data_IF_256528185803
#
_entry.id   IF_256528185803
#
_cell.length_a   1.000
_cell.length_b   1.000
_cell.length_c   1.000
_cell.angle_alpha   90.00
_cell.angle_beta   90.00
_cell.angle_gamma   90.00
#
_symmetry.space_group_name_H-M   'P 1'
#
loop_
_entity.id
_entity.type
_entity.pdbx_description
1 polymer ?
#
# COMPACT_ATOMS: atom_id res chain seq x y z
N UNK A 1 -24.72 12.89 11.66
CA UNK A 1 -25.43 12.97 11.06
C UNK A 1 -26.39 13.98 11.37
N UNK A 2 -26.65 14.43 12.57
CA UNK A 2 -28.23 15.09 12.17
C UNK A 2 -28.03 16.52 11.93
N UNK A 3 -26.60 16.65 11.74
CA UNK A 3 -26.22 18.35 10.82
C UNK A 3 -26.21 18.72 9.85
N UNK A 4 -26.36 17.45 8.91
CA UNK A 4 -26.46 17.53 7.67
C UNK A 4 -28.27 17.24 6.90
N UNK A 5 -28.70 16.66 7.60
CA UNK A 5 -30.09 16.34 7.33
C UNK A 5 -30.58 17.56 7.59
N UNK A 6 -30.36 18.38 8.65
CA UNK A 6 -31.33 19.21 9.32
C UNK A 6 -30.55 20.95 8.17
N UNK A 7 -29.60 20.91 7.88
CA UNK A 7 -28.73 21.74 6.60
C UNK A 7 -29.93 21.31 5.31
N UNK A 8 -29.99 20.48 5.07
CA UNK A 8 -31.06 19.89 3.34
C UNK A 8 -32.06 19.71 4.22
N UNK A 9 -32.92 19.68 5.07
CA UNK A 9 -34.24 20.47 5.53
C UNK A 9 -34.37 21.80 5.34
N UNK A 10 -33.30 23.02 5.96
CA UNK A 10 -34.01 23.77 5.71
C UNK A 10 -33.18 24.62 4.15
N UNK A 11 -32.42 23.90 3.06
CA UNK A 11 -32.27 24.06 2.11
C UNK A 11 -33.76 23.77 1.58
N UNK A 12 -34.39 23.02 1.72
CA UNK A 12 -35.69 22.48 1.30
C UNK A 12 -36.73 23.53 1.92
N UNK A 13 -36.97 24.32 2.78
CA UNK A 13 -37.83 24.91 3.15
C UNK A 13 -37.31 26.48 2.25
N UNK A 14 -36.07 26.76 1.86
CA UNK A 14 -35.28 28.34 1.56
C UNK A 14 -36.30 27.88 -0.63
N UNK A 15 -36.36 26.46 -0.84
CA UNK A 15 -36.76 26.21 -1.86
C UNK A 15 -38.28 26.63 -2.15
N UNK A 16 -39.17 26.52 -1.03
CA UNK A 16 -40.79 26.66 -1.06
C UNK A 16 -40.95 28.38 -1.35
N UNK A 17 -42.30 28.46 -2.22
CA UNK A 17 -42.11 30.03 -2.70
C UNK A 17 -42.86 30.84 -1.14
N UNK A 18 -42.85 32.14 -1.19
CA UNK A 18 -43.04 32.74 0.39
C UNK A 18 -44.74 32.72 0.09
N UNK A 19 -45.02 32.32 1.31
CA UNK A 19 -47.13 32.75 1.62
C UNK A 19 -47.34 31.63 2.29
N UNK A 20 -48.48 32.22 2.79
CA UNK A 20 -49.38 31.01 3.93
C UNK A 20 -49.56 29.92 3.51
N UNK A 21 -50.02 29.96 2.62
CA UNK A 21 -49.80 27.79 1.67
C UNK A 21 -49.37 27.12 2.09
N UNK A 22 -47.92 27.61 2.06
CA UNK A 22 -46.63 27.19 2.39
C UNK A 22 -46.20 27.07 3.92
N UNK A 23 -46.79 27.59 5.00
CA UNK A 23 -46.44 28.08 6.59
C UNK A 23 -46.59 26.72 7.13
N UNK A 24 -47.30 25.04 6.61
CA UNK A 24 -47.58 24.11 7.11
C UNK A 24 -47.13 23.27 6.52
N UNK A 25 -46.26 22.82 6.19
CA UNK A 25 -46.03 21.76 5.18
C UNK A 25 -45.63 20.15 5.75
N UNK A 26 -46.16 19.93 6.99
CA UNK A 26 -46.95 18.89 7.68
C UNK A 26 -45.50 17.76 7.61
N UNK A 27 -44.63 17.79 7.61
CA UNK A 27 -43.28 17.32 8.00
C UNK A 27 -42.82 16.58 6.87
N UNK A 28 -43.54 17.17 5.34
CA UNK A 28 -43.27 16.36 3.99
C UNK A 28 -41.48 16.71 3.47
N UNK A 29 -41.07 17.81 4.03
CA UNK A 29 -39.68 18.15 3.52
C UNK A 29 -38.95 17.26 4.61
N UNK A 30 -39.30 17.61 5.51
CA UNK A 30 -38.48 17.01 6.75
C UNK A 30 -38.60 14.99 6.54
N UNK A 31 -39.28 14.40 6.13
CA UNK A 31 -39.12 13.22 5.60
C UNK A 31 -38.16 12.90 3.79
N UNK A 32 -38.17 14.08 2.95
CA UNK A 32 -37.49 14.26 1.90
C UNK A 32 -35.76 14.22 2.12
N UNK A 33 -35.18 15.11 3.04
CA UNK A 33 -34.31 15.32 3.78
C UNK A 33 -33.22 14.35 3.86
N UNK A 34 -33.54 12.96 4.34
CA UNK A 34 -32.95 11.61 4.30
C UNK A 34 -32.60 11.55 2.79
N UNK A 35 -33.23 10.79 2.31
CA UNK A 35 -33.14 10.80 0.92
C UNK A 35 -31.75 11.39 0.11
N UNK A 36 -31.87 12.52 0.57
CA UNK A 36 -30.63 14.04 -0.43
C UNK A 36 -29.15 13.12 0.68
N UNK A 37 -29.36 12.73 2.08
CA UNK A 37 -28.56 13.21 2.80
C UNK A 37 -27.88 11.63 1.96
N UNK A 38 -28.67 10.41 1.95
CA UNK A 38 -28.09 9.35 1.63
C UNK A 38 -27.75 9.36 -0.07
N UNK A 39 -28.41 10.73 -0.53
CA UNK A 39 -27.13 10.62 -2.41
C UNK A 39 -25.81 11.49 -1.94
N UNK A 40 -25.83 12.22 -0.91
CA UNK A 40 -24.72 13.13 -0.75
C UNK A 40 -23.65 12.25 -0.01
N UNK A 41 -23.63 11.62 0.96
CA UNK A 41 -23.02 10.49 1.64
C UNK A 41 -22.54 9.43 0.43
N UNK A 42 -23.46 8.73 -0.66
CA UNK A 42 -22.89 7.98 -1.71
C UNK A 42 -22.30 8.54 -2.34
N UNK A 43 -22.23 10.09 -2.59
CA UNK A 43 -21.51 10.26 -3.36
C UNK A 43 -19.94 10.65 -2.33
N UNK A 44 -20.02 11.38 -1.44
CA UNK A 44 -18.71 11.12 -0.82
C UNK A 44 -18.11 9.70 -0.68
N UNK A 45 -18.53 8.81 -0.65
CA UNK A 45 -17.84 7.91 -0.75
C UNK A 45 -17.05 7.46 -1.87
N UNK A 46 -17.80 7.87 -3.24
CA UNK A 46 -17.68 7.67 -4.25
C UNK A 46 -16.21 8.40 -4.66
N UNK A 47 -16.17 9.71 -4.41
CA UNK A 47 -15.11 10.67 -4.12
C UNK A 47 -14.04 9.53 -3.63
N UNK A 48 -13.86 8.64 -2.25
CA UNK A 48 -13.08 7.89 -1.78
C UNK A 48 -12.32 6.83 -2.71
N UNK A 49 -13.26 6.51 -3.61
CA UNK A 49 -13.39 4.81 -4.36
C UNK A 49 -12.13 5.93 -5.74
N UNK A 50 -12.10 7.09 -5.85
CA UNK A 50 -11.49 7.77 -6.76
C UNK A 50 -10.17 7.05 -6.51
N UNK A 51 -9.50 7.04 -5.23
CA UNK A 51 -8.40 6.49 -4.98
C UNK A 51 -7.98 4.97 -4.61
N UNK A 52 -7.43 4.51 -5.71
CA UNK A 52 -6.97 3.09 -5.91
C UNK A 52 -5.94 2.51 -4.20
N UNK A 53 -5.58 3.05 -3.54
CA UNK A 53 -4.94 3.08 -2.25
C UNK A 53 -6.04 2.82 -1.21
N UNK A 54 -7.23 3.31 -1.53
CA UNK A 54 -8.33 3.83 -0.47
C UNK A 54 -9.70 2.87 -0.95
N UNK A 55 -10.00 2.44 -2.30
CA UNK A 55 -10.98 1.87 -3.01
C UNK A 55 -11.10 0.42 -2.32
N UNK A 56 -12.94 0.12 -2.24
CA UNK A 56 -13.08 -1.22 -1.92
C UNK A 56 -13.87 -1.83 -2.54
N UNK A 57 -14.91 -0.93 -3.24
CA UNK A 57 -15.66 -1.78 -4.49
C UNK A 57 -15.08 -1.32 -5.89
N UNK A 58 -14.41 -0.74 -6.16
CA UNK A 58 -13.56 -0.78 -7.56
C UNK A 58 -12.50 -1.44 -7.23
N UNK A 59 -12.06 -1.91 -6.13
CA UNK A 59 -10.52 -2.42 -6.70
C UNK A 59 -10.02 -3.51 -7.46
N UNK A 60 -11.14 -4.18 -7.52
CA UNK A 60 -10.68 -5.55 -8.80
C UNK A 60 -10.63 -4.73 -10.14
N UNK A 61 -11.75 -3.70 -10.17
CA UNK A 61 -11.30 -2.93 -11.64
C UNK A 61 -10.11 -2.24 -12.04
N UNK A 62 -9.02 -1.84 -10.41
CA UNK A 62 -7.71 -1.13 -10.69
C UNK A 62 -7.17 -2.23 -10.58
N UNK A 63 -7.03 -3.40 -10.09
CA UNK A 63 -6.33 -4.32 -10.31
C UNK A 63 -6.50 -4.79 -11.67
N UNK A 64 -7.09 -5.26 -12.33
CA UNK A 64 -6.94 -5.14 -13.65
C UNK A 64 -6.84 -4.32 -14.74
N UNK A 65 -6.70 -3.38 -14.54
CA UNK A 65 -6.52 -2.02 -15.39
C UNK A 65 -4.32 -1.98 -14.95
N UNK A 66 -4.00 -2.38 -13.77
CA UNK A 66 -3.14 -2.51 -12.96
C UNK A 66 -1.87 -3.74 -13.49
N UNK A 67 -2.52 -4.30 -14.09
CA UNK A 67 -2.07 -6.02 -14.14
C UNK A 67 -1.70 -6.71 -12.80
N UNK A 68 -2.39 -6.45 -11.85
CA UNK A 68 -2.62 -7.39 -10.68
C UNK A 68 -3.58 -8.62 -11.03
N UNK A 69 -3.24 -10.01 -9.92
CA UNK A 69 -2.24 -9.78 -9.44
C UNK A 69 -1.05 -10.05 -10.10
N UNK A 70 0.28 -10.04 -10.21
CA UNK A 70 1.33 -9.97 -11.02
C UNK A 70 2.22 -11.23 -9.95
N UNK A 71 3.72 -11.41 -11.05
CA UNK A 71 4.96 -11.90 -10.73
C UNK A 71 4.84 -11.90 -8.91
N UNK A 72 4.79 -10.92 -8.57
CA UNK A 72 5.43 -10.60 -7.09
C UNK A 72 4.47 -10.84 -6.25
N UNK A 73 3.03 -11.05 -6.19
CA UNK A 73 1.99 -10.99 -6.05
C UNK A 73 2.15 -12.01 -4.56
N UNK A 74 1.73 -11.88 -3.58
CA UNK A 74 1.98 -13.23 -2.36
C UNK A 74 0.81 -14.34 -2.93
N UNK A 75 1.47 -15.24 -2.81
CA UNK A 75 0.54 -16.65 -2.67
C UNK A 75 -0.30 -16.90 -1.47
N UNK A 76 -1.44 -17.05 -2.05
CA UNK A 76 -2.71 -17.23 -1.08
C UNK A 76 -3.44 -16.31 -0.72
N UNK A 77 -4.50 -16.50 0.17
CA UNK A 77 -5.38 -15.15 0.31
C UNK A 77 -5.16 -14.15 0.85
N UNK A 78 -5.10 -12.63 -0.17
CA UNK A 78 -4.81 -11.60 0.48
C UNK A 78 -6.07 -10.57 1.60
N UNK A 79 -5.55 -9.34 1.91
CA UNK A 79 -6.72 -9.33 3.13
C UNK A 79 -6.74 -7.83 2.12
N UNK A 80 -8.07 -6.85 1.96
CA UNK A 80 -8.53 -5.86 1.60
C UNK A 80 -7.18 -4.78 1.64
N UNK A 81 -6.52 -5.03 2.51
CA UNK A 81 -5.43 -3.53 2.99
C UNK A 81 -4.27 -4.34 2.36
N UNK A 82 -3.95 -5.41 2.32
CA UNK A 82 -2.84 -5.63 1.31
C UNK A 82 -3.20 -5.55 -0.67
N UNK A 83 -4.53 -5.65 -0.44
CA UNK A 83 -4.84 -5.32 -2.18
C UNK A 83 -4.87 -3.81 -2.17
N UNK A 84 -4.89 -3.18 -1.58
CA UNK A 84 -4.78 -1.60 -1.55
C UNK A 84 -3.38 -0.90 -0.98
N UNK A 85 -2.52 -1.76 -0.61
CA UNK A 85 -0.87 -1.52 -0.40
C UNK A 85 -0.53 -1.07 -1.90
N UNK A 86 -0.97 -2.48 -2.30
CA UNK A 86 -0.10 -3.15 -3.69
C UNK A 86 -0.50 -2.53 -5.29
N UNK A 87 -1.65 -1.83 -4.95
CA UNK A 87 -2.65 -0.90 -5.59
C UNK A 87 -1.65 0.81 -5.66
N UNK A 88 -1.65 1.20 -4.44
CA UNK A 88 -1.22 2.13 -4.58
C UNK A 88 0.31 2.12 -4.44
N UNK A 89 1.47 1.41 -4.14
CA UNK A 89 2.42 1.07 -4.62
C UNK A 89 2.50 1.34 -6.15
N UNK A 90 1.49 0.54 -6.78
CA UNK A 90 1.74 0.22 -8.42
C UNK A 90 0.92 1.96 -8.95
N UNK A 91 0.38 2.92 -8.63
CA UNK A 91 -0.13 3.98 -9.06
C UNK A 91 0.41 4.71 -8.86
N UNK A 92 1.14 5.08 -7.62
CA UNK A 92 2.30 6.01 -7.38
C UNK A 92 3.27 6.23 -8.25
N UNK A 93 3.97 5.12 -8.62
CA UNK A 93 5.38 4.89 -9.39
C UNK A 93 5.52 5.85 -10.16
N UNK A 94 6.31 6.80 -9.50
CA UNK A 94 6.66 7.83 -10.94
C UNK A 94 8.24 7.73 -11.21
N UNK A 95 8.58 6.41 -11.08
CA UNK A 95 9.84 6.01 -12.20
C UNK A 95 10.78 6.51 -11.69
N UNK A 96 12.05 6.07 -11.28
CA UNK A 96 13.23 6.29 -10.21
C UNK A 96 14.18 5.45 -10.48
N UNK A 97 15.34 5.96 -10.54
CA UNK A 97 16.68 4.72 -10.01
C UNK A 97 17.74 5.00 -8.64
N UNK A 98 16.96 6.21 -8.18
CA UNK A 98 17.72 6.62 -7.03
C UNK A 98 17.44 6.18 -5.84
N UNK A 99 18.00 6.18 -4.55
CA UNK A 99 17.45 5.59 -3.20
C UNK A 99 16.49 5.93 -2.74
N UNK A 100 16.13 7.13 -3.03
CA UNK A 100 14.56 7.36 -2.17
C UNK A 100 13.67 6.58 -2.88
N UNK A 101 13.56 6.11 -4.50
CA UNK A 101 12.63 5.80 -5.16
C UNK A 101 12.48 4.28 -4.68
N UNK A 102 13.14 3.43 -3.95
CA UNK A 102 13.30 2.53 -4.01
C UNK A 102 12.65 1.94 -2.18
N UNK A 103 13.07 3.02 -1.59
CA UNK A 103 12.36 3.12 -0.40
C UNK A 103 10.96 3.32 0.03
N UNK A 104 10.64 4.22 -1.15
CA UNK A 104 9.51 5.36 -1.55
C UNK A 104 8.40 3.82 -1.63
N UNK A 105 9.07 2.56 -2.49
CA UNK A 105 8.58 1.34 -3.37
C UNK A 105 8.06 0.89 -1.49
N UNK A 106 9.01 0.52 -0.93
CA UNK A 106 9.08 -0.35 0.24
C UNK A 106 8.11 -0.14 0.72
N UNK A 107 8.11 1.15 1.46
CA UNK A 107 7.20 1.90 2.49
C UNK A 107 5.60 1.52 1.88
N UNK A 108 5.56 2.13 0.45
CA UNK A 108 3.89 1.83 -0.15
C UNK A 108 3.56 0.52 0.55
N UNK A 109 4.29 -0.41 0.16
CA UNK A 109 4.03 -1.87 0.40
C UNK A 109 4.00 -2.73 1.76
N UNK A 110 4.40 -1.50 2.79
CA UNK A 110 4.42 -1.34 4.41
C UNK A 110 5.36 -1.96 5.04
N UNK A 111 6.65 -1.80 4.61
CA UNK A 111 7.88 -2.36 4.86
C UNK A 111 8.48 -0.98 5.66
N UNK A 112 8.84 -0.42 6.61
CA UNK A 112 8.95 0.29 7.44
C UNK A 112 10.67 -0.18 8.25
N UNK A 113 11.36 0.94 8.33
CA UNK A 113 12.58 0.72 8.73
C UNK A 113 13.67 0.35 8.05
N UNK A 114 13.47 0.25 6.41
CA UNK A 114 14.36 0.04 5.08
C UNK A 114 15.16 0.60 5.23
N UNK A 115 16.58 0.22 5.01
CA UNK A 115 18.17 0.89 5.26
C UNK A 115 18.66 0.35 3.43
N UNK A 116 19.05 1.23 2.64
CA UNK A 116 20.02 0.83 1.16
C UNK A 116 21.18 1.41 1.90
N UNK A 117 21.99 0.58 1.37
CA UNK A 117 23.59 0.81 1.40
C UNK A 117 24.41 0.41 0.01
N UNK A 118 25.08 1.44 -0.59
CA UNK A 118 25.77 1.68 -1.87
C UNK A 118 26.92 1.23 -1.50
N UNK A 119 27.72 0.16 -2.38
CA UNK A 119 29.51 0.16 -1.89
C UNK A 119 30.09 0.95 -2.94
N UNK A 120 29.42 1.81 -3.86
CA UNK A 120 30.19 2.33 -5.31
C UNK A 120 31.54 3.36 -4.37
N UNK A 121 31.35 4.01 -3.24
CA UNK A 121 31.83 5.25 -2.75
C UNK A 121 33.08 4.17 -2.19
N UNK A 122 33.03 2.93 -1.91
CA UNK A 122 34.50 2.20 -1.19
C UNK A 122 35.60 2.67 -1.81
N UNK A 123 36.65 2.13 -1.08
CA UNK A 123 37.89 2.19 -1.93
C UNK A 123 38.28 0.81 -2.30
N UNK A 124 37.55 -0.19 -1.68
CA UNK A 124 38.00 -1.42 -1.77
C UNK A 124 36.54 -2.57 -1.53
N UNK A 125 36.64 -3.41 -2.05
CA UNK A 125 35.84 -4.18 -1.98
C UNK A 125 35.38 -4.83 -0.59
N UNK A 126 34.17 -4.88 0.06
CA UNK A 126 33.68 -5.53 1.14
C UNK A 126 33.72 -6.75 1.16
N UNK A 127 33.72 -7.58 0.44
CA UNK A 127 33.59 -8.93 -0.14
C UNK A 127 34.54 -9.46 -1.26
N UNK A 128 35.71 -10.23 -0.64
CA UNK A 128 36.24 -10.60 -2.17
C UNK A 128 35.72 -11.76 -3.00
N UNK A 129 34.54 -12.20 -2.71
CA UNK A 129 33.73 -13.27 -3.69
C UNK A 129 33.46 -12.13 -4.57
N UNK A 130 32.68 -11.03 -4.42
CA UNK A 130 32.58 -9.90 -5.70
C UNK A 130 32.92 -9.47 -6.29
N UNK A 131 34.85 -9.68 -6.29
CA UNK A 131 35.83 -9.28 -7.61
C UNK A 131 35.86 -7.98 -8.04
N UNK A 132 36.09 -7.47 -9.21
CA UNK A 132 36.06 -5.75 -9.90
C UNK A 132 34.55 -5.91 -9.41
N UNK A 133 33.29 -6.09 -9.47
CA UNK A 133 31.95 -5.79 -9.98
C UNK A 133 31.54 -5.47 -8.18
N UNK A 134 32.12 -5.69 -7.56
CA UNK A 134 31.53 -4.86 -6.26
C UNK A 134 30.95 -3.18 -6.38
N UNK A 135 31.16 -2.44 -7.21
CA UNK A 135 30.90 -1.22 -7.01
C UNK A 135 29.06 -1.26 -7.90
N UNK A 136 28.81 -2.42 -8.28
CA UNK A 136 27.18 -2.51 -8.85
C UNK A 136 26.65 -3.17 -8.00
N UNK A 137 27.14 -3.97 -6.70
CA UNK A 137 26.45 -3.96 -5.80
C UNK A 137 25.76 -2.70 -4.74
N UNK A 138 24.48 -3.30 -4.41
CA UNK A 138 24.08 -2.50 -3.19
C UNK A 138 23.27 -3.59 -2.05
N UNK A 139 23.06 -3.29 -1.17
CA UNK A 139 21.77 -3.56 -0.11
C UNK A 139 21.05 -3.23 0.31
N UNK A 140 20.00 -3.92 0.38
CA UNK A 140 18.56 -3.66 0.95
C UNK A 140 18.89 -4.33 2.16
N UNK A 141 18.55 -3.57 3.59
CA UNK A 141 18.56 -4.40 4.53
C UNK A 141 16.99 -4.33 4.99
N UNK A 142 16.12 -5.22 5.47
CA UNK A 142 14.87 -5.51 5.65
C UNK A 142 14.48 -5.46 6.83
N UNK A 143 13.55 -5.52 7.80
CA UNK A 143 13.73 -5.86 8.55
C UNK A 143 13.29 -7.04 9.83
N UNK A 144 13.62 -7.93 10.19
CA UNK A 144 13.63 -8.69 10.65
C UNK A 144 12.15 -9.43 10.48
N UNK A 145 10.55 -8.63 10.88
CA UNK A 145 9.92 -9.09 11.00
C UNK A 145 8.92 -9.14 9.20
N UNK A 146 9.72 -8.95 8.51
CA UNK A 146 9.11 -8.93 7.12
C UNK A 146 10.14 -10.49 6.39
N UNK A 147 8.71 -11.08 6.49
CA UNK A 147 9.05 -12.53 5.59
C UNK A 147 9.21 -13.70 6.85
N UNK A 148 9.97 -13.77 7.89
CA UNK A 148 9.75 -14.85 8.40
C UNK A 148 8.82 -15.98 8.25
N UNK A 149 9.05 -17.00 7.85
CA UNK A 149 8.15 -18.39 7.40
C UNK A 149 8.63 -19.31 8.16
N UNK A 150 7.81 -19.67 9.95
CA UNK A 150 7.92 -20.70 9.99
C UNK A 150 7.03 -21.94 9.69
N UNK A 151 7.99 -23.23 9.51
CA UNK A 151 7.28 -24.06 9.19
C UNK A 151 6.35 -24.80 10.33
N UNK A 152 5.65 -25.31 10.05
CA UNK A 152 4.37 -25.88 10.94
C UNK A 152 4.15 -27.52 10.64
N UNK A 153 4.16 -28.34 11.70
CA UNK A 153 3.75 -29.71 11.68
C UNK A 153 3.33 -30.57 10.17
N UNK A 154 2.47 -29.80 9.50
CA UNK A 154 2.05 -30.14 8.36
C UNK A 154 2.89 -29.84 7.07
N UNK A 155 4.08 -29.45 7.25
CA UNK A 155 5.15 -29.50 6.31
C UNK A 155 5.88 -30.25 5.90
N UNK A 156 6.45 -30.20 4.72
CA UNK A 156 6.89 -31.54 4.31
C UNK A 156 7.98 -31.47 5.46
N UNK A 157 8.77 -32.83 5.72
CA UNK A 157 9.74 -33.01 6.89
C UNK A 157 11.26 -32.46 6.40
N UNK A 158 11.64 -32.35 4.96
CA UNK A 158 12.62 -31.66 4.31
C UNK A 158 12.91 -30.30 3.87
N UNK A 159 12.13 -29.55 4.67
CA UNK A 159 11.74 -28.23 4.33
C UNK A 159 12.63 -27.54 5.39
N UNK A 160 13.33 -26.21 6.01
CA UNK A 160 14.02 -25.86 6.78
C UNK A 160 12.94 -25.27 7.95
N UNK A 161 12.90 -25.11 8.71
CA UNK A 161 12.30 -25.06 9.92
C UNK A 161 12.21 -23.99 9.82
N UNK A 162 12.94 -23.03 9.51
CA UNK A 162 13.01 -21.10 9.50
C UNK A 162 13.15 -21.17 7.82
N UNK A 163 12.20 -20.43 7.28
CA UNK A 163 13.17 -19.40 5.84
C UNK A 163 12.83 -17.96 6.11
N UNK A 164 14.13 -17.58 5.66
CA UNK A 164 14.10 -16.26 5.95
C UNK A 164 14.14 -15.19 4.04
N UNK A 165 13.20 -13.74 4.14
CA UNK A 165 12.89 -13.39 3.05
C UNK A 165 11.68 -13.44 2.87
N UNK A 166 11.64 -11.67 2.19
CA UNK A 166 10.02 -11.71 1.60
C UNK A 166 10.26 -12.57 0.39
N UNK A 167 9.63 -12.41 -0.19
CA UNK A 167 9.59 -13.02 -1.76
C UNK A 167 8.72 -11.40 -2.18
N UNK A 168 7.57 -11.18 -1.77
CA UNK A 168 7.07 -9.97 -2.23
C UNK A 168 8.18 -8.89 -2.22
N UNK A 169 8.85 -8.26 -1.26
CA UNK A 169 9.66 -7.12 -1.08
C UNK A 169 11.01 -7.34 -2.23
N UNK A 170 11.54 -8.57 -2.48
CA UNK A 170 12.31 -9.38 -3.14
C UNK A 170 12.48 -9.04 -4.57
N UNK A 171 11.25 -9.36 -4.88
CA UNK A 171 10.57 -9.67 -6.29
C UNK A 171 10.29 -8.34 -6.75
N UNK A 172 9.77 -7.59 -6.05
CA UNK A 172 9.53 -5.95 -6.69
C UNK A 172 10.68 -5.03 -6.82
N UNK A 173 11.58 -5.36 -6.12
CA UNK A 173 12.94 -4.85 -5.77
C UNK A 173 14.05 -5.34 -6.92
N UNK A 174 13.98 -6.69 -7.35
CA UNK A 174 14.70 -7.50 -8.15
C UNK A 174 13.84 -6.75 -9.58
N UNK A 175 12.61 -6.65 -10.02
CA UNK A 175 11.76 -6.38 -11.25
C UNK A 175 12.31 -4.81 -11.49
N UNK A 176 12.27 -4.06 -10.57
CA UNK A 176 12.94 -2.46 -10.48
C UNK A 176 14.59 -2.29 -10.46
N UNK A 177 14.61 -3.32 -10.33
CA UNK A 177 16.61 -3.45 -9.90
C UNK A 177 17.28 -2.71 -11.52
N UNK A 178 18.07 -1.79 -11.87
CA UNK A 178 19.00 -1.50 -13.24
C UNK A 178 19.32 -2.71 -13.19
N UNK A 179 19.00 -2.83 -14.24
CA UNK A 179 19.91 -4.51 -15.32
C UNK A 179 21.32 -4.79 -14.99
N UNK A 180 22.29 -3.33 -14.40
CA UNK A 180 23.96 -3.66 -14.73
C UNK A 180 23.83 -3.76 -13.33
N UNK A 181 22.77 -3.83 -12.07
CA UNK A 181 23.24 -3.65 -10.88
C UNK A 181 22.60 -5.21 -9.91
N UNK A 182 23.41 -5.65 -8.98
CA UNK A 182 22.94 -6.65 -8.36
C UNK A 182 22.38 -5.99 -6.78
N UNK A 183 21.17 -6.88 -6.61
CA UNK A 183 20.66 -6.18 -5.20
C UNK A 183 21.12 -7.62 -3.96
N UNK A 184 21.23 -7.08 -3.35
CA UNK A 184 21.91 -8.12 -2.10
C UNK A 184 20.40 -7.77 -0.65
N UNK A 185 19.90 -8.64 -0.36
CA UNK A 185 19.09 -8.56 1.07
C UNK A 185 19.40 -9.25 1.99
N UNK A 186 19.48 -8.08 3.27
CA UNK A 186 19.93 -8.64 4.41
C UNK A 186 18.65 -8.60 5.36
N UNK A 187 18.76 -9.55 6.22
CA UNK A 187 17.63 -9.13 7.60
C UNK A 187 18.40 -9.55 8.70
N UNK A 188 18.82 -8.77 9.42
CA UNK A 188 19.43 -8.56 10.49
C UNK A 188 18.50 -9.29 11.45
N UNK A 189 19.59 -10.16 12.75
CA UNK A 189 18.83 -10.69 14.04
C UNK A 189 18.90 -8.97 14.73
N UNK A 190 18.03 -9.25 15.81
CA UNK A 190 17.52 -7.81 16.60
C UNK A 190 19.17 -8.00 17.88
N UNK A 191 19.81 -9.31 17.42
CA UNK A 191 20.58 -9.32 18.46
C UNK A 191 22.52 -8.91 18.23
N UNK A 192 22.04 -7.88 17.39
CA UNK A 192 23.92 -7.82 17.15
C UNK A 192 23.86 -6.19 17.34
N UNK A 193 22.73 -5.59 17.36
CA UNK A 193 22.95 -4.49 17.90
C UNK A 193 23.32 -3.71 19.04
N UNK A 194 23.27 -4.72 19.86
CA UNK A 194 23.50 -5.07 21.51
C UNK A 194 25.06 -4.94 21.82
N UNK A 195 26.25 -5.11 20.86
CA UNK A 195 27.23 -5.31 21.07
C UNK A 195 28.49 -4.07 20.37
N UNK A 196 28.13 -2.40 20.56
CA UNK A 196 28.74 -1.59 20.22
C UNK A 196 28.72 -0.44 21.13
#
# INVERSE_FOLDING_TARGET
MDSLQDDYTKLLYGLMPPGPAWSDTDGVLDGLAPSLVRVHQRADELVIEIDPGQSTELIERYEELYGLPDSCSPVGTQTLRQHQQRLEAKANVAGGINEQFFLDQLEALGYTGVTIEQFQHLDASPDPEWGDRWRYFWRVTLPMDAGAQWQTCTDACNTPIRTWGDTVAECVINKLCPSHTVVLFSYPDEDEDAQD
#
